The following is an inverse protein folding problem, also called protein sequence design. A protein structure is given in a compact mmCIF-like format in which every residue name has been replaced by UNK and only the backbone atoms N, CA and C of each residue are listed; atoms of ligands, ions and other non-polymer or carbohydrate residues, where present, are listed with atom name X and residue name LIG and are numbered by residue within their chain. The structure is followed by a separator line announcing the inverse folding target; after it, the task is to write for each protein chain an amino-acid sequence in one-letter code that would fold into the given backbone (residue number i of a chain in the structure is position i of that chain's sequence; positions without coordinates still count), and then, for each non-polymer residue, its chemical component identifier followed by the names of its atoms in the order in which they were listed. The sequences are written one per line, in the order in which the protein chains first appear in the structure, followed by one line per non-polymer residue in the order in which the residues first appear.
data_IF_020561715412
#
_entry.id   IF_020561715412
#
_cell.length_a   1.000
_cell.length_b   1.000
_cell.length_c   1.000
_cell.angle_alpha   90.00
_cell.angle_beta   90.00
_cell.angle_gamma   90.00
#
_symmetry.space_group_name_H-M   'P 1'
#
loop_
_entity.id
_entity.type
_entity.pdbx_description
1 polymer ?
#
# COMPACT_ATOMS: atom_id res chain seq x y z
N UNK A 1 -24.21 7.32 -3.49
CA UNK A 1 -23.49 6.70 -2.87
C UNK A 1 -21.77 7.39 -2.24
N UNK A 2 -22.08 7.11 -0.69
CA UNK A 2 -21.43 7.92 0.21
C UNK A 2 -20.37 8.61 -0.33
N UNK A 3 -19.47 9.74 -0.61
CA UNK A 3 -18.21 9.36 -1.17
C UNK A 3 -17.06 9.29 -0.03
N UNK A 4 -17.44 9.31 1.15
CA UNK A 4 -16.53 8.40 2.04
C UNK A 4 -16.04 6.83 1.46
N UNK A 5 -17.18 6.14 1.44
CA UNK A 5 -17.08 4.66 1.09
C UNK A 5 -16.89 4.41 0.05
N UNK A 6 -16.61 5.12 -1.08
CA UNK A 6 -16.05 4.97 -2.35
C UNK A 6 -14.30 5.16 -2.26
N UNK A 7 -13.91 6.01 -1.08
CA UNK A 7 -12.72 6.29 -0.88
C UNK A 7 -11.76 5.05 -0.80
N UNK A 8 -12.90 4.34 0.90
CA UNK A 8 -12.12 3.04 1.44
C UNK A 8 -12.63 1.79 0.67
N UNK A 9 -13.02 1.96 0.14
CA UNK A 9 -13.09 1.00 -1.41
C UNK A 9 -11.85 1.17 -2.38
N UNK A 10 -11.37 2.33 -2.93
CA UNK A 10 -10.01 2.39 -3.28
C UNK A 10 -8.91 1.93 -2.73
N UNK A 11 -9.10 2.28 -1.23
CA UNK A 11 -7.82 1.99 -0.43
C UNK A 11 -7.67 0.67 0.08
N UNK A 12 -8.77 0.07 0.08
CA UNK A 12 -9.21 -1.48 0.09
C UNK A 12 -8.49 -2.10 -1.23
N UNK A 13 -8.63 -1.92 -2.40
CA UNK A 13 -8.83 -2.32 -3.78
C UNK A 13 -6.97 -2.00 -3.67
N UNK A 14 -6.52 -1.31 -3.38
CA UNK A 14 -4.87 -0.75 -3.59
C UNK A 14 -3.98 -1.67 -2.80
N UNK A 15 -4.72 -1.79 -1.16
CA UNK A 15 -3.90 -3.15 -0.34
C UNK A 15 -4.18 -4.28 -0.31
N UNK A 16 -5.39 -4.46 -1.04
CA UNK A 16 -4.99 -6.36 -2.06
C UNK A 16 -4.24 -6.04 -3.02
N UNK A 17 -4.13 -5.16 -3.85
CA UNK A 17 -3.18 -4.70 -4.85
C UNK A 17 -1.74 -5.28 -4.37
N UNK A 18 -1.39 -4.51 -3.28
CA UNK A 18 -0.45 -4.62 -2.44
C UNK A 18 0.15 -5.69 -1.93
N UNK A 19 -0.91 -6.66 -1.46
CA UNK A 19 -0.64 -7.80 -1.15
C UNK A 19 -0.20 -8.99 -1.77
N UNK A 20 -0.75 -8.87 -3.40
CA UNK A 20 -0.84 -9.53 -4.27
C UNK A 20 0.70 -9.49 -4.51
N UNK A 21 0.71 -8.22 -4.78
CA UNK A 21 2.49 -8.04 -5.50
C UNK A 21 3.57 -8.86 -4.22
N UNK A 22 3.22 -8.43 -2.90
CA UNK A 22 4.13 -8.92 -2.25
C UNK A 22 4.43 -10.56 -2.18
N UNK A 23 2.98 -11.38 -2.20
CA UNK A 23 2.57 -12.28 -2.54
C UNK A 23 3.75 -12.96 -3.77
N UNK A 24 3.22 -12.62 -4.65
CA UNK A 24 4.13 -12.68 -5.66
C UNK A 24 5.63 -12.81 -6.34
N UNK A 25 6.39 -11.66 -5.41
CA UNK A 25 7.30 -11.72 -5.24
C UNK A 25 8.01 -12.66 -4.59
N UNK A 26 7.50 -12.78 -3.18
CA UNK A 26 7.58 -13.64 -2.22
C UNK A 26 7.84 -15.24 -2.95
N UNK A 27 7.03 -15.98 -3.71
CA UNK A 27 6.78 -16.91 -4.62
C UNK A 27 7.66 -17.00 -5.48
N UNK A 28 8.41 -15.85 -6.38
CA UNK A 28 9.37 -15.96 -7.08
C UNK A 28 11.10 -16.15 -6.36
N UNK A 29 10.72 -16.10 -5.19
CA UNK A 29 12.09 -16.97 -4.89
C UNK A 29 13.22 -18.18 -5.16
N UNK A 30 14.15 -18.29 -5.99
CA UNK A 30 14.80 -19.08 -6.33
C UNK A 30 15.16 -20.20 -5.51
N UNK A 31 15.11 -20.85 -6.06
CA UNK A 31 16.45 -22.41 -5.44
C UNK A 31 17.47 -22.34 -4.89
N UNK A 32 18.24 -21.42 -5.26
CA UNK A 32 19.39 -21.16 -4.79
C UNK A 32 20.62 -21.24 -4.86
N UNK A 33 20.55 -21.86 -6.22
CA UNK A 33 21.08 -22.80 -6.90
C UNK A 33 22.33 -21.77 -7.88
N UNK A 34 21.78 -20.83 -8.39
CA UNK A 34 21.82 -20.06 -9.39
C UNK A 34 21.77 -18.18 -8.60
N UNK A 35 23.19 -18.36 -8.64
CA UNK A 35 23.96 -16.99 -7.65
C UNK A 35 23.38 -15.55 -8.51
N UNK A 36 23.28 -15.33 -10.07
CA UNK A 36 22.70 -14.58 -10.78
C UNK A 36 20.94 -14.53 -10.37
N UNK A 37 20.25 -15.92 -10.24
CA UNK A 37 18.85 -15.46 -10.18
C UNK A 37 18.53 -14.98 -8.32
N UNK A 38 19.38 -15.53 -7.79
CA UNK A 38 19.34 -14.94 -6.28
C UNK A 38 19.57 -13.48 -6.39
N UNK A 39 20.21 -12.66 -6.86
CA UNK A 39 21.18 -11.15 -7.27
C UNK A 39 19.66 -10.59 -7.82
N UNK A 40 19.13 -11.46 -8.84
CA UNK A 40 17.77 -10.86 -9.50
C UNK A 40 16.77 -10.50 -8.74
N UNK A 41 16.42 -11.74 -8.07
CA UNK A 41 15.01 -11.26 -6.95
C UNK A 41 15.35 -10.86 -5.91
N UNK A 42 16.70 -10.40 -5.52
CA UNK A 42 16.89 -9.50 -4.15
C UNK A 42 17.08 -8.38 -4.39
N UNK A 43 16.85 -7.64 -5.99
CA UNK A 43 17.23 -6.19 -6.47
C UNK A 43 15.79 -5.98 -7.02
N UNK A 44 14.87 -7.19 -7.16
CA UNK A 44 13.47 -7.39 -7.96
C UNK A 44 12.47 -6.57 -6.18
N UNK A 45 13.08 -7.79 -5.27
CA UNK A 45 12.59 -7.83 -4.15
C UNK A 45 12.28 -6.18 -2.98
N UNK A 46 13.68 -5.69 -3.73
CA UNK A 46 14.49 -4.22 -3.06
C UNK A 46 13.11 -3.72 -3.67
N UNK A 47 13.13 -3.42 -4.63
CA UNK A 47 12.37 -2.29 -6.03
C UNK A 47 10.60 -2.76 -5.63
N UNK A 48 10.48 -3.79 -5.37
CA UNK A 48 9.10 -4.02 -4.62
C UNK A 48 8.83 -3.32 -3.37
N UNK A 49 9.61 -3.77 -2.71
CA UNK A 49 9.31 -3.29 -1.07
C UNK A 49 9.53 -1.85 -0.96
N UNK A 50 10.26 -0.79 -1.88
CA UNK A 50 10.08 0.56 -1.82
C UNK A 50 8.63 0.80 -2.45
N UNK A 51 8.26 0.36 -3.50
CA UNK A 51 7.28 0.22 -4.11
C UNK A 51 5.91 0.32 -3.56
N UNK A 52 5.89 -0.53 -2.23
CA UNK A 52 4.78 -0.83 -1.10
C UNK A 52 5.25 -0.19 -0.39
N UNK A 53 6.17 0.40 0.00
CA UNK A 53 6.11 1.76 1.04
C UNK A 53 5.68 3.14 0.74
N UNK A 54 5.90 3.47 -0.69
CA UNK A 54 5.40 4.92 -1.06
C UNK A 54 3.79 4.48 -1.38
N UNK A 55 3.30 3.34 -1.76
CA UNK A 55 1.71 3.32 -2.14
C UNK A 55 0.84 2.97 -0.64
N UNK A 56 1.69 2.82 0.58
CA UNK A 56 1.20 2.36 2.12
C UNK A 56 0.71 4.19 2.52
N UNK A 57 1.92 4.99 2.68
CA UNK A 57 2.52 5.91 2.68
C UNK A 57 1.28 7.06 1.92
N UNK A 58 0.76 6.95 0.33
CA UNK A 58 -0.12 7.64 -0.11
C UNK A 58 -1.71 7.45 0.16
N UNK A 59 -1.39 5.85 0.48
CA UNK A 59 -3.35 5.44 1.31
C UNK A 59 -3.40 6.19 2.58
N UNK A 60 -1.81 5.95 3.30
CA UNK A 60 -2.63 6.67 4.79
C UNK A 60 -2.59 8.06 4.77
N UNK A 61 -1.70 8.62 3.70
CA UNK A 61 -2.09 10.16 3.64
C UNK A 61 -3.82 10.52 3.44
N UNK A 62 -3.81 9.70 2.20
CA UNK A 62 -5.52 10.04 1.70
C UNK A 62 -6.68 9.61 3.23
N UNK A 63 -5.91 8.86 3.94
CA UNK A 63 -7.05 8.47 4.81
C UNK A 63 -6.98 9.59 5.91
N UNK A 64 -5.80 10.22 6.36
CA UNK A 64 -5.84 11.11 7.16
C UNK A 64 -6.18 12.49 6.83
N UNK A 65 -6.02 12.86 5.42
CA UNK A 65 -6.98 14.34 5.19
C UNK A 65 -8.21 14.18 5.67
N UNK A 66 -8.84 13.16 5.69
CA UNK A 66 -10.15 12.92 6.11
C UNK A 66 -10.38 13.03 7.85
N UNK A 67 -9.70 13.02 8.49
CA UNK A 67 -9.61 12.73 9.90
C UNK A 67 -9.35 14.50 10.46
N UNK A 68 -8.78 15.15 9.59
CA UNK A 68 -8.74 16.91 9.48
C UNK A 68 -9.89 17.41 9.57
N UNK A 69 -10.40 16.91 8.44
CA UNK A 69 -11.88 17.70 7.65
C UNK A 69 -12.70 17.39 8.61
N UNK A 70 -13.09 16.11 9.49
CA UNK A 70 -14.00 15.85 10.19
C UNK A 70 -14.03 16.74 11.40
N UNK A 71 -12.27 16.96 11.94
CA UNK A 71 -12.47 17.55 13.43
C UNK A 71 -12.84 19.35 12.80
N UNK A 72 -12.23 19.64 12.06
CA UNK A 72 -12.23 21.37 11.58
C UNK A 72 -14.05 21.78 11.31
N UNK A 73 -14.80 20.12 10.96
CA UNK A 73 -16.58 20.78 11.08
C UNK A 73 -17.17 21.11 12.14
N UNK A 74 -16.64 20.12 13.52
CA UNK A 74 -17.18 20.43 14.94
C UNK A 74 -17.39 22.01 15.46
N UNK A 75 -18.63 22.33 15.15
CA UNK A 75 -18.88 23.86 16.13
C UNK A 75 -19.49 22.75 17.84
N UNK A 76 -19.09 23.69 18.52
CA UNK A 76 -19.52 23.26 19.90
C UNK A 76 -21.00 23.79 20.10
N UNK A 77 -22.21 23.45 20.64
CA UNK A 77 -23.17 24.00 20.70
C UNK A 77 -22.82 25.61 22.00
N UNK A 78 -23.46 26.88 21.47
CA UNK A 78 -23.00 27.90 22.62
C UNK A 78 -23.97 27.51 23.87
#
# INVERSE_FOLDING_TARGET
MDKSMEKYKVAIEALDAIFKDMVEAIHLKPDGHNLEELRIYVDNTYSTLNRTALRVKEIKTLLEKELKLNLETWNPPA
#
